data_IF_050665497616
#
_entry.id   IF_050665497616
#
_cell.length_a   1.000
_cell.length_b   1.000
_cell.length_c   1.000
_cell.angle_alpha   90.00
_cell.angle_beta   90.00
_cell.angle_gamma   90.00
#
_symmetry.space_group_name_H-M   'P 1'
#
loop_
_entity.id
_entity.type
_entity.pdbx_description
1 polymer ?
#
# COMPACT_ATOMS: atom_id res chain seq x y z
N UNK A 1 1.10 -5.82 -36.84
CA UNK A 1 0.48 -5.62 -35.38
C UNK A 1 -0.38 -4.60 -34.98
N UNK A 2 -1.39 -5.39 -34.63
CA UNK A 2 -2.29 -4.47 -33.94
C UNK A 2 -1.25 -3.80 -32.24
N UNK A 3 -1.80 -2.50 -32.21
CA UNK A 3 -1.14 -1.69 -31.52
C UNK A 3 -1.79 -2.40 -29.93
N UNK A 4 -0.62 -2.92 -28.94
CA UNK A 4 -0.88 -3.65 -27.76
C UNK A 4 -1.95 -2.10 -26.76
N UNK A 5 -3.21 -2.11 -26.03
CA UNK A 5 -3.89 -1.88 -25.13
C UNK A 5 -3.71 -2.52 -23.67
N UNK A 6 -3.69 -1.76 -22.91
CA UNK A 6 -3.79 -2.36 -21.40
C UNK A 6 -4.90 -1.86 -20.56
N UNK A 7 -5.54 -2.30 -19.62
CA UNK A 7 -6.04 -1.84 -18.67
C UNK A 7 -5.67 -1.92 -17.29
N UNK A 8 -5.67 -0.97 -16.44
CA UNK A 8 -5.10 -0.67 -15.55
C UNK A 8 -6.45 -0.25 -14.44
N UNK A 9 -6.64 -1.28 -13.52
CA UNK A 9 -7.76 -1.31 -12.70
C UNK A 9 -7.25 -1.14 -10.93
N UNK A 10 -7.27 0.12 -10.42
CA UNK A 10 -6.43 0.26 -9.10
C UNK A 10 -7.76 0.87 -8.11
N UNK A 11 -7.53 0.75 -7.05
CA UNK A 11 -8.35 0.63 -5.80
C UNK A 11 -9.55 1.90 -5.44
N UNK A 12 -8.39 3.16 -5.55
CA UNK A 12 -8.96 4.53 -6.21
C UNK A 12 -7.91 5.80 -5.71
N UNK A 13 -8.73 6.49 -6.14
CA UNK A 13 -8.27 8.16 -6.89
C UNK A 13 -7.29 8.60 -5.53
N UNK A 14 -7.73 8.39 -4.37
CA UNK A 14 -7.90 8.70 -2.81
C UNK A 14 -6.76 8.41 -2.01
N UNK A 15 -5.74 8.07 -2.80
CA UNK A 15 -4.26 7.33 -2.12
C UNK A 15 -3.33 7.71 -2.81
N UNK A 16 -2.24 8.09 -1.88
CA UNK A 16 -0.81 8.74 -3.24
C UNK A 16 -0.05 7.45 -3.37
N UNK A 17 -0.15 6.27 -2.81
CA UNK A 17 0.27 5.03 -3.71
C UNK A 17 -0.34 4.79 -4.76
N UNK A 18 -1.88 4.85 -5.11
CA UNK A 18 -2.56 4.60 -6.12
C UNK A 18 -2.17 5.69 -7.64
N UNK A 19 -2.02 6.81 -6.76
CA UNK A 19 -1.83 8.00 -7.51
C UNK A 19 -0.24 7.38 -8.32
N UNK A 20 0.77 7.39 -7.72
CA UNK A 20 1.77 6.58 -8.19
C UNK A 20 1.76 5.56 -9.30
N UNK A 21 0.84 4.57 -8.56
CA UNK A 21 0.62 3.25 -9.59
C UNK A 21 0.04 3.62 -10.83
N UNK A 22 -0.85 4.26 -11.04
CA UNK A 22 -1.11 5.59 -12.37
C UNK A 22 -0.27 6.42 -12.75
N UNK A 23 0.59 6.82 -12.44
CA UNK A 23 1.54 7.64 -12.94
C UNK A 23 2.61 6.68 -13.58
N UNK A 24 3.20 5.73 -12.88
CA UNK A 24 3.75 4.42 -13.35
C UNK A 24 3.29 3.68 -14.36
N UNK A 25 2.50 3.41 -14.33
CA UNK A 25 1.62 2.88 -15.79
C UNK A 25 2.02 4.16 -16.70
N UNK A 26 1.16 5.28 -16.39
CA UNK A 26 1.41 6.17 -17.75
C UNK A 26 2.51 6.46 -18.87
N UNK A 27 3.42 6.18 -17.50
CA UNK A 27 5.00 6.72 -18.13
C UNK A 27 5.73 5.79 -18.83
N UNK A 28 4.83 4.27 -18.07
CA UNK A 28 5.34 3.10 -18.69
C UNK A 28 4.87 3.03 -20.15
N UNK A 29 3.36 3.11 -20.71
CA UNK A 29 2.25 2.79 -21.28
C UNK A 29 3.62 4.07 -22.55
N UNK A 30 3.72 5.17 -22.14
CA UNK A 30 4.12 6.30 -23.34
C UNK A 30 5.70 6.09 -23.90
N UNK A 31 6.16 5.06 -23.10
CA UNK A 31 7.37 4.82 -22.96
C UNK A 31 7.58 3.37 -24.10
N UNK A 32 6.50 2.26 -23.88
CA UNK A 32 6.32 1.67 -25.03
C UNK A 32 5.64 1.46 -26.21
N UNK A 33 4.90 3.00 -25.72
CA UNK A 33 4.11 3.40 -27.38
C UNK A 33 2.62 2.44 -27.29
N UNK A 34 2.07 2.02 -26.34
CA UNK A 34 0.85 1.51 -25.73
C UNK A 34 -0.09 2.15 -25.43
N UNK A 35 -1.47 1.31 -26.30
CA UNK A 35 -2.54 2.49 -25.34
C UNK A 35 -2.75 1.76 -23.97
N UNK A 36 -3.46 3.31 -22.92
CA UNK A 36 -3.05 2.67 -21.69
C UNK A 36 -5.04 2.80 -21.15
N UNK A 37 -5.94 2.46 -20.32
CA UNK A 37 -6.83 3.01 -19.75
C UNK A 37 -6.51 2.79 -18.63
N UNK A 38 -6.98 3.47 -17.02
CA UNK A 38 -6.83 3.39 -16.35
C UNK A 38 -8.81 3.54 -15.44
N UNK A 39 -8.98 2.48 -14.87
CA UNK A 39 -10.13 2.81 -13.97
C UNK A 39 -9.99 2.66 -12.65
N UNK A 40 -10.59 3.41 -11.84
CA UNK A 40 -10.88 2.90 -10.24
C UNK A 40 -12.37 2.47 -9.86
N UNK A 41 -11.98 1.68 -8.48
CA UNK A 41 -12.93 0.67 -8.07
C UNK A 41 -14.31 1.67 -6.86
N UNK A 42 -13.17 3.13 -6.05
CA UNK A 42 -13.58 3.64 -5.17
C UNK A 42 -13.60 3.05 -4.09
N UNK A 43 -12.84 1.95 -3.59
CA UNK A 43 -12.51 0.73 -2.65
C UNK A 43 -13.97 -0.27 -2.63
N UNK A 44 -14.40 -0.42 -3.28
CA UNK A 44 -15.53 -1.08 -4.13
C UNK A 44 -15.53 -2.25 -4.63
N UNK A 45 -15.16 -3.55 -4.49
CA UNK A 45 -14.96 -4.82 -4.47
C UNK A 45 -15.92 -5.22 -5.71
N UNK A 46 -17.09 -4.73 -5.51
CA UNK A 46 -18.22 -5.43 -6.49
C UNK A 46 -18.34 -4.51 -7.74
N UNK A 47 -17.86 -3.18 -7.46
CA UNK A 47 -17.86 -2.23 -8.28
C UNK A 47 -16.74 -2.51 -9.44
N UNK A 48 -15.79 -3.42 -8.88
CA UNK A 48 -14.25 -3.24 -9.75
C UNK A 48 -15.02 -4.64 -10.81
N UNK A 49 -15.46 -5.76 -10.03
CA UNK A 49 -15.91 -6.81 -10.46
C UNK A 49 -16.70 -6.41 -11.62
N UNK A 50 -17.28 -5.55 -11.65
CA UNK A 50 -18.66 -5.34 -12.58
C UNK A 50 -17.92 -4.37 -13.52
N UNK A 51 -17.29 -3.64 -13.66
CA UNK A 51 -16.36 -2.79 -14.01
C UNK A 51 -15.62 -3.47 -15.50
N UNK A 52 -14.65 -4.62 -14.22
CA UNK A 52 -13.75 -5.42 -15.61
C UNK A 52 -14.51 -6.37 -16.02
N UNK A 53 -15.88 -7.19 -15.77
CA UNK A 53 -16.46 -7.90 -16.33
C UNK A 53 -17.35 -7.21 -18.01
N UNK A 54 -17.81 -6.13 -17.44
CA UNK A 54 -18.01 -5.25 -19.18
C UNK A 54 -17.00 -4.73 -19.88
N UNK A 55 -15.50 -4.72 -19.37
CA UNK A 55 -14.72 -4.71 -20.31
C UNK A 55 -14.39 -5.69 -20.98
N UNK A 56 -14.57 -7.20 -20.30
CA UNK A 56 -14.18 -8.28 -20.90
C UNK A 56 -15.19 -8.70 -21.99
N UNK A 57 -16.25 -8.24 -21.72
CA UNK A 57 -17.52 -8.53 -22.82
C UNK A 57 -17.88 -7.51 -23.87
N UNK A 58 -16.65 -6.24 -23.30
CA UNK A 58 -16.95 -5.26 -24.51
C UNK A 58 -16.37 -5.57 -26.05
N UNK A 59 -17.17 -4.85 -26.88
CA UNK A 59 -16.00 -5.37 -28.15
C UNK A 59 -14.85 -4.65 -28.05
N UNK A 60 -14.12 -3.85 -27.68
CA UNK A 60 -12.98 -3.20 -27.60
C UNK A 60 -12.50 -4.13 -26.28
N UNK A 61 -11.66 -5.15 -26.70
CA UNK A 61 -10.56 -5.89 -25.48
C UNK A 61 -9.63 -5.42 -25.39
N UNK A 62 -8.97 -5.24 -24.52
CA UNK A 62 -7.76 -4.79 -24.25
C UNK A 62 -6.74 -5.98 -24.24
N UNK A 63 -5.69 -6.02 -24.31
CA UNK A 63 -4.57 -7.05 -24.48
C UNK A 63 -4.45 -7.76 -23.26
N UNK A 64 -4.26 -7.06 -22.33
CA UNK A 64 -4.24 -7.44 -21.22
C UNK A 64 -4.86 -6.56 -19.93
N UNK A 65 -5.26 -7.35 -18.78
CA UNK A 65 -5.69 -6.71 -17.70
C UNK A 65 -4.96 -6.46 -16.50
N UNK A 66 -4.36 -5.35 -15.48
CA UNK A 66 -4.26 -5.17 -14.87
C UNK A 66 -4.90 -5.49 -13.28
N UNK A 67 -4.54 -4.99 -12.71
CA UNK A 67 -5.34 -5.08 -11.05
C UNK A 67 -4.92 -4.96 -9.96
N UNK A 68 -5.26 -3.79 -8.95
CA UNK A 68 -4.75 -3.68 -7.66
C UNK A 68 -6.02 -3.99 -7.11
N UNK A 69 -6.75 -5.31 -6.17
CA UNK A 69 -7.41 -5.47 -5.47
C UNK A 69 -8.36 -4.68 -4.75
N UNK A 70 -9.65 -4.66 -4.91
CA UNK A 70 -10.26 -3.21 -3.83
C UNK A 70 -10.97 -4.05 -2.41
N UNK A 71 -10.93 -5.86 -2.54
CA UNK A 71 -11.46 -6.27 -1.31
C UNK A 71 -10.35 -7.25 -1.12
N UNK A 72 -10.55 -8.23 -0.20
CA UNK A 72 -10.13 -9.58 0.43
C UNK A 72 -9.78 -10.85 -0.90
N UNK A 73 -10.53 -10.71 -2.09
CA UNK A 73 -10.76 -11.14 -2.61
C UNK A 73 -10.29 -11.10 -4.28
N UNK A 74 -9.47 -11.61 -5.22
CA UNK A 74 -8.62 -11.57 -6.15
C UNK A 74 -9.55 -12.07 -7.62
N UNK A 75 -10.75 -11.67 -7.07
CA UNK A 75 -11.22 -11.87 -8.47
C UNK A 75 -11.40 -12.88 -9.26
N UNK A 76 -11.34 -14.44 -8.76
CA UNK A 76 -11.08 -15.46 -9.35
C UNK A 76 -12.00 -15.83 -10.99
N UNK A 77 -13.43 -15.75 -10.80
CA UNK A 77 -13.98 -15.68 -11.57
C UNK A 77 -13.63 -15.06 -12.93
N UNK A 78 -13.47 -13.56 -12.47
CA UNK A 78 -12.91 -12.63 -13.38
C UNK A 78 -11.61 -12.72 -14.32
N UNK A 79 -10.69 -13.36 -13.29
CA UNK A 79 -9.72 -13.63 -14.15
C UNK A 79 -9.88 -14.95 -14.72
N UNK A 80 -10.76 -15.83 -14.71
CA UNK A 80 -11.24 -16.96 -15.79
C UNK A 80 -11.64 -16.25 -17.35
N UNK A 81 -12.58 -15.50 -16.54
CA UNK A 81 -13.28 -14.76 -18.11
C UNK A 81 -12.47 -14.03 -19.00
N UNK A 82 -11.11 -13.17 -18.33
CA UNK A 82 -10.49 -12.78 -19.32
C UNK A 82 -9.46 -13.65 -19.80
N UNK A 83 -8.89 -14.51 -18.78
CA UNK A 83 -7.83 -15.66 -19.79
C UNK A 83 -8.82 -16.83 -20.93
N UNK A 84 -10.18 -16.50 -20.49
CA UNK A 84 -10.89 -17.50 -21.51
C UNK A 84 -11.54 -16.35 -22.75
N UNK A 85 -11.26 -15.29 -22.60
CA UNK A 85 -11.13 -14.11 -24.11
C UNK A 85 -10.11 -13.83 -24.46
N UNK A 86 -8.57 -14.72 -24.03
CA UNK A 86 -7.23 -14.00 -24.83
C UNK A 86 -6.61 -13.17 -24.20
N UNK A 87 -7.17 -12.33 -23.25
CA UNK A 87 -6.63 -11.22 -21.99
C UNK A 87 -5.43 -11.52 -21.21
N UNK A 88 -4.53 -10.96 -21.28
CA UNK A 88 -3.46 -11.42 -19.94
C UNK A 88 -4.01 -10.95 -18.97
N UNK A 89 -3.85 -11.30 -17.31
CA UNK A 89 -4.01 -10.97 -15.91
C UNK A 89 -2.74 -10.80 -15.25
N UNK A 90 -2.87 -10.02 -14.18
CA UNK A 90 -1.88 -8.94 -13.61
C UNK A 90 -2.55 -8.62 -12.65
N UNK A 91 -2.20 -9.40 -11.45
CA UNK A 91 -2.40 -9.17 -9.85
C UNK A 91 -1.48 -7.86 -9.28
N UNK A 92 -1.71 -6.87 -8.71
CA UNK A 92 -1.19 -6.42 -8.20
C UNK A 92 -1.01 -6.37 -6.37
N UNK A 93 0.00 -6.33 -5.77
CA UNK A 93 0.32 -6.20 -4.52
C UNK A 93 -1.01 -6.96 -3.67
N UNK A 94 -0.46 -8.18 -4.44
CA UNK A 94 -1.64 -9.42 -3.82
C UNK A 94 -1.00 -10.54 -4.39
N UNK A 95 -0.88 -11.91 -3.86
CA UNK A 95 -1.23 -12.83 -4.56
C UNK A 95 -2.38 -13.73 -4.21
N UNK A 96 -2.24 -14.60 -5.14
CA UNK A 96 -3.74 -15.34 -5.78
C UNK A 96 -3.05 -17.27 -6.42
N UNK A 97 -3.98 -17.58 -5.48
CA UNK A 97 -3.65 -19.22 -5.93
C UNK A 97 -4.02 -19.74 -7.13
N UNK A 98 -4.92 -18.89 -7.55
CA UNK A 98 -5.34 -19.64 -9.00
C UNK A 98 -4.72 -19.09 -10.25
N UNK A 99 -3.40 -18.09 -9.57
CA UNK A 99 -2.16 -18.24 -10.66
C UNK A 99 -2.12 -19.20 -11.47
N UNK A 100 -1.35 -19.97 -10.71
CA UNK A 100 -1.34 -21.30 -11.25
C UNK A 100 -1.81 -22.51 -11.97
N UNK A 101 -3.32 -22.35 -11.65
CA UNK A 101 -4.20 -23.41 -12.72
C UNK A 101 -4.25 -22.34 -13.65
N UNK A 102 -4.43 -20.85 -13.56
CA UNK A 102 -4.66 -19.87 -15.06
C UNK A 102 -3.68 -20.23 -16.08
N UNK A 103 -2.54 -20.34 -15.82
CA UNK A 103 -1.00 -20.42 -16.30
C UNK A 103 -1.45 -21.84 -17.14
N UNK A 104 -1.58 -22.80 -16.25
CA UNK A 104 -1.51 -24.45 -16.87
C UNK A 104 -2.52 -24.22 -17.88
N UNK A 105 -4.18 -23.78 -17.73
CA UNK A 105 -4.89 -24.15 -18.61
C UNK A 105 -5.16 -23.27 -19.78
N UNK A 106 -4.38 -21.89 -19.53
CA UNK A 106 -4.35 -20.56 -20.84
C UNK A 106 -3.10 -20.23 -21.22
N UNK A 107 -3.05 -20.12 -22.24
CA UNK A 107 -1.45 -19.36 -23.07
C UNK A 107 -1.41 -17.42 -22.82
N UNK A 108 -2.25 -17.19 -22.21
CA UNK A 108 -2.11 -15.83 -21.91
C UNK A 108 -1.10 -15.63 -20.85
N UNK A 109 -0.33 -14.17 -20.85
CA UNK A 109 0.09 -14.38 -19.23
C UNK A 109 -0.32 -13.47 -18.05
N UNK A 110 -0.39 -14.79 -17.35
CA UNK A 110 -1.03 -14.51 -15.61
C UNK A 110 0.12 -14.72 -14.65
N UNK A 111 0.04 -13.46 -14.25
CA UNK A 111 0.84 -13.26 -12.75
C UNK A 111 0.85 -12.47 -11.96
N UNK A 112 1.38 -12.21 -11.01
CA UNK A 112 1.26 -11.60 -9.34
C UNK A 112 2.54 -10.58 -9.71
N UNK A 113 2.57 -9.72 -9.24
CA UNK A 113 3.57 -8.77 -8.49
C UNK A 113 3.35 -8.15 -7.22
N UNK A 114 3.97 -8.26 -6.08
CA UNK A 114 3.53 -8.01 -5.13
C UNK A 114 5.10 -7.31 -4.27
N UNK A 115 5.03 -6.85 -3.15
CA UNK A 115 6.09 -6.29 -2.02
C UNK A 115 5.45 -7.84 -1.29
N UNK A 116 6.83 -7.89 -0.27
CA UNK A 116 6.11 -8.64 0.80
C UNK A 116 5.66 -8.26 2.04
N UNK A 117 4.59 -8.38 2.35
CA UNK A 117 3.62 -7.19 3.31
C UNK A 117 3.82 -7.84 4.39
N UNK A 118 4.68 -8.86 5.29
CA UNK A 118 5.01 -9.31 6.23
C UNK A 118 6.52 -8.81 6.19
N UNK A 119 6.98 -8.57 5.56
CA UNK A 119 8.69 -7.58 5.34
C UNK A 119 8.56 -6.17 5.69
N UNK A 120 7.45 -5.57 4.48
CA UNK A 120 6.69 -4.01 5.14
C UNK A 120 6.63 -4.15 6.77
N UNK A 121 5.67 -5.26 7.04
CA UNK A 121 5.35 -5.01 8.46
C UNK A 121 6.76 -4.96 9.19
N UNK A 122 7.47 -5.98 9.34
CA UNK A 122 9.11 -6.01 9.67
C UNK A 122 9.84 -4.66 9.61
N UNK A 123 9.54 -4.16 9.04
CA UNK A 123 10.79 -3.14 8.72
C UNK A 123 10.38 -2.19 9.77
N UNK A 124 8.39 -1.76 9.41
CA UNK A 124 7.79 -0.95 10.85
C UNK A 124 8.21 -1.55 11.86
N UNK A 125 8.32 -2.67 12.65
CA UNK A 125 8.84 -3.23 13.76
C UNK A 125 10.13 -3.19 14.59
N UNK A 126 11.32 -2.97 13.32
CA UNK A 126 12.61 -1.96 13.59
C UNK A 126 12.58 -0.62 13.66
N UNK A 127 11.81 -0.05 12.73
CA UNK A 127 11.65 1.33 13.27
C UNK A 127 10.98 1.72 14.40
N UNK A 128 9.88 0.76 14.60
CA UNK A 128 9.91 1.14 16.46
C UNK A 128 11.12 0.86 17.53
N UNK A 129 11.97 0.00 17.25
CA UNK A 129 12.80 0.06 17.95
C UNK A 129 13.54 0.62 17.76
N UNK A 130 13.79 1.44 16.74
CA UNK A 130 14.63 2.31 16.44
C UNK A 130 14.31 4.00 16.92
N UNK A 131 12.65 4.29 17.27
CA UNK A 131 12.23 5.21 17.85
C UNK A 131 12.20 4.85 19.45
N UNK A 132 12.06 4.20 19.75
CA UNK A 132 11.38 3.63 21.16
C UNK A 132 13.20 2.68 21.59
N UNK A 133 13.85 2.83 21.87
CA UNK A 133 14.72 2.02 22.70
C UNK A 133 14.60 1.56 23.67
N UNK A 134 14.10 2.23 24.44
CA UNK A 134 13.40 1.91 26.14
C UNK A 134 12.65 1.73 26.47
N UNK A 135 11.88 1.05 25.10
CA UNK A 135 10.13 0.90 24.96
C UNK A 135 9.19 2.23 25.43
N UNK A 136 7.67 1.53 25.48
CA UNK A 136 7.07 2.44 25.69
C UNK A 136 5.76 1.93 24.96
N UNK A 137 4.55 2.76 24.44
CA UNK A 137 3.36 2.35 23.46
C UNK A 137 3.37 3.22 22.59
N UNK A 138 2.66 2.65 21.38
CA UNK A 138 2.28 3.60 20.42
C UNK A 138 0.62 3.23 19.76
N UNK A 139 0.50 4.57 18.90
CA UNK A 139 -0.62 4.14 18.44
C UNK A 139 -0.83 3.75 16.93
N UNK A 140 -1.47 2.27 16.56
CA UNK A 140 -0.78 1.45 15.57
C UNK A 140 -2.23 1.66 14.58
N UNK A 141 -2.19 2.44 13.68
CA UNK A 141 -3.28 2.47 12.50
C UNK A 141 -3.20 1.35 11.73
N UNK A 142 -3.93 0.81 11.85
CA UNK A 142 -4.14 -0.19 10.44
C UNK A 142 -4.96 -0.25 9.31
N UNK A 143 -4.86 -0.85 8.39
CA UNK A 143 -5.51 -0.78 6.93
C UNK A 143 -7.11 -1.77 7.59
N UNK A 144 -8.11 -1.96 6.69
CA UNK A 144 -9.19 -2.35 6.80
C UNK A 144 -9.30 -4.19 7.39
N UNK A 145 -10.02 -4.61 8.33
CA UNK A 145 -9.54 -5.38 8.98
C UNK A 145 -9.97 -7.24 7.72
N UNK A 146 -10.74 -6.68 6.63
CA UNK A 146 -10.82 -7.53 5.57
C UNK A 146 -9.59 -7.82 4.88
N UNK A 147 -8.45 -7.23 5.22
CA UNK A 147 -6.77 -7.19 3.99
C UNK A 147 -5.99 -7.70 4.65
N UNK A 148 -5.90 -8.95 3.55
CA UNK A 148 -4.89 -9.66 3.95
C UNK A 148 -3.19 -9.25 3.97
N UNK A 149 -3.18 -7.52 3.20
CA UNK A 149 -1.76 -6.94 3.63
C UNK A 149 -1.89 -6.49 4.90
N UNK A 150 -2.62 -5.76 5.03
CA UNK A 150 -3.44 -5.06 6.84
C UNK A 150 -2.77 -5.82 7.84
N UNK A 151 -3.32 -7.49 7.68
CA UNK A 151 -3.11 -8.68 8.95
C UNK A 151 -1.23 -9.26 8.58
N UNK A 152 -1.10 -9.10 7.27
CA UNK A 152 0.47 -9.82 7.16
C UNK A 152 1.23 -8.66 7.73
N UNK A 153 1.10 -6.97 7.08
CA UNK A 153 1.96 -6.29 8.04
C UNK A 153 2.01 -5.94 9.59
N UNK A 154 0.81 -6.14 10.11
CA UNK A 154 0.60 -6.27 11.63
C UNK A 154 1.28 -7.42 12.11
N UNK A 155 1.19 -8.70 11.51
CA UNK A 155 2.25 -10.09 12.09
C UNK A 155 3.68 -9.67 11.90
N UNK A 156 3.81 -8.98 10.94
CA UNK A 156 5.54 -9.01 10.71
C UNK A 156 6.01 -7.68 11.92
N UNK A 157 5.25 -7.04 12.41
CA UNK A 157 5.60 -5.83 13.19
C UNK A 157 5.44 -6.61 13.90
N UNK A 158 4.54 -7.36 14.58
CA UNK A 158 4.59 -7.73 15.91
C UNK A 158 5.83 -8.79 15.86
N UNK A 159 6.40 -9.28 15.12
CA UNK A 159 7.54 -10.47 15.06
C UNK A 159 8.85 -9.62 15.59
N UNK A 160 8.64 -8.36 15.22
CA UNK A 160 10.25 -7.58 15.07
C UNK A 160 10.25 -6.16 16.10
N UNK A 161 8.99 -6.02 16.90
CA UNK A 161 9.09 -4.73 17.53
C UNK A 161 9.49 -5.34 18.73
N UNK A 162 10.16 -4.32 19.70
CA UNK A 162 10.49 -4.71 20.77
C UNK A 162 9.53 -4.79 21.84
N UNK A 163 10.02 -5.55 22.59
CA UNK A 163 8.89 -6.72 23.49
C UNK A 163 8.19 -6.06 24.60
N UNK A 164 8.95 -4.79 24.79
CA UNK A 164 8.89 -4.11 25.57
C UNK A 164 7.99 -2.54 25.13
N UNK A 165 7.63 -2.97 24.21
CA UNK A 165 6.75 -2.01 23.24
C UNK A 165 4.99 -2.39 23.29
N UNK A 166 4.44 -1.90 23.58
CA UNK A 166 2.79 -1.82 24.08
C UNK A 166 2.07 -1.39 22.35
N UNK A 167 1.37 -2.41 22.02
CA UNK A 167 0.78 -1.49 20.93
C UNK A 167 -0.65 -1.25 20.92
N UNK A 168 -1.54 0.08 20.33
CA UNK A 168 -3.09 0.06 20.67
C UNK A 168 -3.37 0.64 18.92
N UNK A 169 -4.56 -0.65 18.96
CA UNK A 169 -4.90 -0.24 17.36
C UNK A 169 -5.93 0.67 16.97
N UNK A 170 -5.71 1.03 15.90
CA UNK A 170 -7.11 2.20 15.39
C UNK A 170 -7.29 1.81 13.66
N UNK A 171 -8.64 1.17 13.40
CA UNK A 171 -8.61 0.89 12.16
C UNK A 171 -9.36 2.34 11.31
N UNK A 172 -8.25 2.25 9.83
CA UNK A 172 -9.00 2.84 8.93
C UNK A 172 -8.91 1.96 7.88
N UNK A 173 -8.82 3.05 6.37
CA UNK A 173 -9.78 2.38 4.70
C UNK A 173 -8.99 2.64 3.89
N UNK A 174 -7.05 2.76 4.15
CA UNK A 174 -6.38 3.10 3.62
C UNK A 174 -5.96 4.58 2.73
N UNK A 175 -7.06 5.53 3.56
CA UNK A 175 -7.00 6.46 2.93
C UNK A 175 -6.93 8.16 4.05
N UNK A 176 -6.53 9.37 3.97
CA UNK A 176 -5.91 10.09 4.82
C UNK A 176 -7.56 10.56 5.70
N UNK A 177 -8.54 10.61 4.68
CA UNK A 177 -10.22 11.09 5.49
C UNK A 177 -10.70 9.59 6.51
N UNK A 178 -10.24 8.54 6.15
CA UNK A 178 -10.32 7.41 7.02
C UNK A 178 -10.25 7.26 8.28
N UNK A 179 -8.59 7.41 8.22
CA UNK A 179 -7.88 7.57 9.42
C UNK A 179 -8.12 8.41 10.24
N UNK A 180 -8.26 10.00 9.83
CA UNK A 180 -8.60 11.50 10.28
C UNK A 180 -10.31 10.96 11.26
N UNK A 181 -11.10 10.22 10.51
CA UNK A 181 -11.98 9.49 11.14
C UNK A 181 -12.15 8.46 12.01
N UNK A 182 -11.54 7.81 12.28
CA UNK A 182 -11.23 7.11 12.91
C UNK A 182 -10.24 7.41 14.50
N UNK A 183 -9.01 8.39 14.07
CA UNK A 183 -8.41 8.48 14.77
C UNK A 183 -9.13 10.18 15.85
N UNK A 184 -9.92 10.56 14.99
CA UNK A 184 -11.05 11.64 15.69
C UNK A 184 -12.08 10.93 16.89
N UNK A 185 -12.30 9.93 16.39
CA UNK A 185 -13.29 9.25 17.02
C UNK A 185 -12.36 8.20 18.19
N UNK A 186 -11.47 7.85 18.45
CA UNK A 186 -10.78 7.37 19.42
C UNK A 186 -10.37 8.59 20.71
N UNK A 187 -9.87 9.84 20.14
CA UNK A 187 -9.70 11.37 21.06
C UNK A 187 -10.90 11.20 21.76
N UNK A 188 -12.28 11.01 21.27
CA UNK A 188 -13.56 11.34 21.77
C UNK A 188 -13.52 10.28 23.62
N UNK A 189 -12.33 9.23 23.48
CA UNK A 189 -12.36 7.82 24.62
C UNK A 189 -11.76 8.61 25.76
N UNK A 190 -12.39 8.48 26.79
CA UNK A 190 -11.74 9.11 28.09
C UNK A 190 -10.18 8.15 28.17
N UNK A 191 -9.84 6.97 27.79
CA UNK A 191 -8.66 6.31 27.84
C UNK A 191 -7.88 6.80 26.84
N UNK A 192 -8.26 7.77 25.99
CA UNK A 192 -6.68 8.59 25.20
C UNK A 192 -6.74 9.80 25.86
N UNK A 193 -7.45 10.42 26.96
CA UNK A 193 -6.11 11.16 27.27
C UNK A 193 -5.41 11.04 28.82
N UNK A 194 -5.32 9.75 29.43
CA UNK A 194 -4.34 9.57 30.21
C UNK A 194 -3.20 8.84 29.69
N UNK A 195 -3.60 7.77 28.05
CA UNK A 195 -2.51 7.61 27.53
C UNK A 195 -1.42 7.85 27.26
N UNK A 196 -0.22 7.61 27.82
CA UNK A 196 1.01 7.93 27.38
C UNK A 196 1.81 6.84 26.05
N UNK A 197 1.37 7.79 24.93
CA UNK A 197 2.44 7.20 23.63
C UNK A 197 3.51 8.00 23.28
N UNK A 198 4.17 7.59 22.81
CA UNK A 198 5.72 7.84 22.33
C UNK A 198 5.73 7.74 20.59
N UNK A 199 4.66 7.31 20.01
CA UNK A 199 5.29 7.21 18.52
C UNK A 199 3.19 6.97 18.19
N UNK A 200 3.51 7.47 16.69
CA UNK A 200 2.12 6.85 16.04
C UNK A 200 2.58 6.25 14.69
N UNK A 201 2.52 5.11 14.05
CA UNK A 201 3.00 4.20 13.44
C UNK A 201 1.97 3.62 12.58
N UNK A 202 1.57 4.22 11.11
CA UNK A 202 0.26 3.92 10.08
C UNK A 202 1.05 2.71 9.50
N UNK A 203 0.24 2.06 8.74
CA UNK A 203 0.41 0.92 7.82
C UNK A 203 0.68 1.78 5.86
N UNK A 204 -0.42 3.09 5.93
CA UNK A 204 0.44 3.56 5.06
C UNK A 204 0.03 5.23 5.35
N UNK A 205 1.20 5.91 4.65
CA UNK A 205 1.59 7.30 4.38
C UNK A 205 0.47 8.48 4.58
N UNK A 206 -0.87 8.30 3.80
CA UNK A 206 -2.02 8.98 4.00
C UNK A 206 -2.95 8.54 4.86
N UNK A 207 -3.16 7.47 5.43
CA UNK A 207 -3.12 7.18 7.10
C UNK A 207 -2.29 8.08 8.32
N UNK A 208 -1.35 7.91 7.85
CA UNK A 208 -0.14 8.28 8.90
C UNK A 208 -0.48 10.29 9.42
N UNK A 209 -1.00 10.99 7.64
CA UNK A 209 -1.13 12.24 7.72
C UNK A 209 -2.83 12.63 7.74
N UNK A 210 -3.78 11.53 7.78
CA UNK A 210 -4.95 11.64 8.26
C UNK A 210 -5.13 11.88 10.05
N UNK A 211 -3.87 11.23 10.54
CA UNK A 211 -4.20 10.86 12.04
C UNK A 211 -3.27 12.11 12.58
N UNK A 212 -2.57 12.80 11.58
CA UNK A 212 -1.93 13.42 12.22
C UNK A 212 -3.17 14.95 12.03
N UNK A 213 -3.81 15.15 10.83
CA UNK A 213 -5.03 16.16 10.97
C UNK A 213 -5.63 16.01 11.96
N UNK A 214 -6.19 14.78 12.23
CA UNK A 214 -6.86 14.73 13.85
C UNK A 214 -6.38 15.49 15.05
N UNK A 215 -5.18 15.46 15.30
CA UNK A 215 -4.62 15.67 16.25
C UNK A 215 -4.46 16.94 16.07
N UNK A 216 -4.09 17.87 14.94
CA UNK A 216 -4.36 19.29 14.61
C UNK A 216 -5.62 20.03 14.70
N UNK A 217 -6.71 18.89 14.58
CA UNK A 217 -8.35 19.76 15.01
C UNK A 217 -8.42 19.63 16.85
N UNK A 218 -7.78 18.73 17.49
CA UNK A 218 -7.88 18.90 18.73
C UNK A 218 -7.89 19.93 19.36
N UNK A 219 -9.00 20.69 19.63
CA UNK A 219 -9.16 22.14 20.45
C UNK A 219 -8.61 22.14 21.62
N UNK A 220 -8.15 21.43 22.76
CA UNK A 220 -6.96 21.63 24.07
C UNK A 220 -5.59 21.90 23.18
N UNK A 221 -5.20 22.66 23.43
CA UNK A 221 -3.78 23.13 22.31
C UNK A 221 -2.62 22.54 23.21
N UNK A 222 -3.03 22.21 24.64
CA UNK A 222 -1.29 21.38 25.32
C UNK A 222 -1.71 20.11 25.03
N UNK A 223 -2.96 19.52 24.66
CA UNK A 223 -3.24 17.75 24.48
C UNK A 223 -2.33 17.67 22.41
N UNK A 224 -2.97 18.48 21.91
CA UNK A 224 -2.36 18.88 20.68
C UNK A 224 -1.16 19.64 20.16
N UNK A 225 -0.14 19.86 20.88
CA UNK A 225 1.10 20.33 20.61
C UNK A 225 1.62 19.04 21.12
N UNK A 226 1.23 18.22 22.76
CA UNK A 226 2.13 17.00 23.01
C UNK A 226 1.65 15.88 22.15
N UNK A 227 0.40 15.64 20.98
CA UNK A 227 0.70 14.74 19.87
C UNK A 227 0.91 15.08 18.73
N UNK A 228 1.31 16.00 18.48
CA UNK A 228 2.09 16.61 17.25
C UNK A 228 3.33 16.70 17.37
N UNK A 229 3.96 16.21 18.81
CA UNK A 229 5.54 16.95 18.88
C UNK A 229 6.52 15.07 18.87
N UNK A 230 5.20 14.14 18.89
CA UNK A 230 5.36 12.35 18.60
C UNK A 230 5.84 12.19 17.46
N UNK A 231 6.98 11.26 17.19
CA UNK A 231 7.35 10.57 16.07
C UNK A 231 6.10 10.26 15.13
N UNK A 232 5.94 10.30 14.08
CA UNK A 232 5.11 9.48 12.93
C UNK A 232 5.74 8.80 11.81
N UNK A 233 5.06 7.67 12.06
CA UNK A 233 5.88 6.62 10.60
C UNK A 233 4.20 6.18 9.77
N UNK A 234 4.88 6.09 8.37
CA UNK A 234 4.01 5.87 7.61
C UNK A 234 4.74 4.44 6.56
N UNK A 235 4.30 4.05 5.87
CA UNK A 235 4.43 3.44 4.51
C UNK A 235 4.00 3.63 3.47
N UNK A 236 4.40 3.35 2.14
CA UNK A 236 4.62 3.44 0.67
C UNK A 236 5.46 4.53 0.25
N UNK A 237 6.12 4.88 0.84
CA UNK A 237 7.42 6.43 0.71
C UNK A 237 7.30 6.51 -0.62
N UNK A 238 6.13 7.33 -1.23
CA UNK A 238 6.07 8.16 -2.08
C UNK A 238 7.30 9.05 -2.53
N UNK A 239 7.77 9.57 -3.47
CA UNK A 239 8.65 10.38 -3.66
C UNK A 239 8.23 11.77 -3.88
N UNK A 240 6.69 11.93 -3.79
CA UNK A 240 6.49 13.56 -3.89
C UNK A 240 5.71 13.50 -2.78
N UNK A 241 5.20 12.16 -1.53
CA UNK A 241 4.71 12.65 -0.63
C UNK A 241 5.48 12.12 0.62
N UNK A 242 5.62 10.51 1.12
CA UNK A 242 5.73 10.13 2.18
C UNK A 242 7.26 10.22 2.21
N UNK A 243 8.15 10.01 1.20
CA UNK A 243 9.77 10.62 1.47
C UNK A 243 9.60 12.23 1.83
N UNK A 244 8.76 13.11 1.31
CA UNK A 244 8.80 14.47 0.84
C UNK A 244 8.53 14.56 2.41
N UNK A 245 7.28 13.94 2.60
CA UNK A 245 6.98 14.30 4.68
C UNK A 245 8.43 14.12 5.44
N UNK A 246 8.85 12.98 5.02
CA UNK A 246 9.75 12.57 5.89
C UNK A 246 10.86 13.94 5.98
N UNK A 247 11.19 14.23 4.64
CA UNK A 247 12.65 15.27 4.98
C UNK A 247 12.13 16.80 5.52
N UNK A 248 10.61 17.04 5.09
CA UNK A 248 10.27 17.94 5.37
C UNK A 248 9.39 18.04 7.45
N UNK A 249 10.18 16.53 7.97
CA UNK A 249 9.46 16.46 9.56
C UNK A 249 8.36 16.44 9.98
N UNK A 250 7.62 16.09 8.80
CA UNK A 250 6.21 15.51 9.24
C UNK A 250 5.67 14.20 9.45
N UNK A 251 6.85 13.45 9.15
CA UNK A 251 7.05 11.94 9.44
C UNK A 251 8.26 11.90 10.02
N UNK A 252 8.91 11.00 11.03
CA UNK A 252 10.14 10.70 11.42
C UNK A 252 10.70 9.55 10.40
N UNK A 253 9.43 8.62 9.66
CA UNK A 253 9.96 7.53 8.93
C UNK A 253 8.98 7.21 8.04
N UNK A 254 9.05 6.28 7.04
CA UNK A 254 8.55 5.91 6.00
C UNK A 254 9.28 4.14 5.27
N UNK A 255 8.16 3.43 5.31
CA UNK A 255 8.60 2.15 4.43
C UNK A 255 8.52 2.17 2.69
N UNK A 256 9.96 2.08 1.86
CA UNK A 256 9.41 2.86 0.58
C UNK A 256 8.98 1.20 0.15
N UNK A 257 7.49 1.70 -1.04
CA UNK A 257 7.04 0.39 -1.79
C UNK A 257 6.54 0.28 -2.38
N UNK A 258 7.69 0.01 -4.01
CA UNK A 258 7.69 0.13 -5.51
C UNK A 258 6.20 0.04 -5.43
N UNK A 259 6.00 1.08 -6.97
CA UNK A 259 4.57 1.31 -7.26
C UNK A 259 5.02 0.36 -9.14
N UNK A 260 3.92 -0.92 -8.88
CA UNK A 260 4.36 -1.81 -9.44
C UNK A 260 3.80 -2.19 -10.91
N UNK A 261 2.52 -1.23 -11.45
CA UNK A 261 2.09 -0.83 -12.36
C UNK A 261 2.87 -1.19 -13.40
N UNK A 262 3.81 0.01 -13.81
CA UNK A 262 4.51 0.07 -14.59
C UNK A 262 5.29 -1.04 -14.80
N UNK A 263 6.29 -1.87 -14.11
CA UNK A 263 6.55 -3.11 -14.29
C UNK A 263 5.55 -4.13 -14.88
N UNK A 264 4.83 -4.10 -14.56
CA UNK A 264 3.52 -4.96 -14.74
C UNK A 264 2.96 -4.60 -16.43
N UNK A 265 3.02 -4.03 -16.59
CA UNK A 265 3.09 -3.27 -18.18
C UNK A 265 4.39 -3.77 -18.92
N UNK A 266 5.44 -3.58 -18.49
CA UNK A 266 6.78 -4.04 -19.24
C UNK A 266 7.07 -5.65 -19.63
N UNK A 267 6.58 -6.32 -18.54
CA UNK A 267 6.90 -7.72 -18.13
C UNK A 267 5.16 -8.22 -19.53
N UNK A 268 3.86 -7.26 -19.54
CA UNK A 268 2.90 -8.21 -20.17
C UNK A 268 4.06 -8.09 -21.65
N UNK A 269 4.20 -6.51 -21.94
CA UNK A 269 4.60 -6.67 -23.39
C UNK A 269 5.40 -6.75 -24.36
N UNK A 270 6.43 -7.36 -23.31
CA UNK A 270 7.55 -8.08 -23.71
C UNK A 270 7.05 -9.83 -24.00
N UNK A 271 6.32 -10.33 -22.86
CA UNK A 271 5.81 -11.77 -22.94
C UNK A 271 4.44 -11.90 -24.13
N UNK A 272 3.54 -10.91 -24.55
CA UNK A 272 2.78 -10.97 -25.50
C UNK A 272 3.60 -10.61 -26.61
N UNK A 273 4.80 -10.14 -26.62
CA UNK A 273 5.82 -10.02 -28.43
C UNK A 273 6.43 -11.22 -28.51
N UNK A 274 5.87 -12.34 -27.78
CA UNK A 274 6.93 -13.68 -28.47
C UNK A 274 7.97 -13.52 -27.27
N UNK A 275 8.16 -12.65 -26.21
CA UNK A 275 9.30 -12.97 -25.14
C UNK A 275 8.84 -13.89 -23.82
N UNK A 276 10.17 -14.37 -22.94
CA UNK A 276 9.34 -15.21 -22.20
C UNK A 276 8.30 -15.11 -21.05
N UNK A 277 7.52 -15.74 -21.11
CA UNK A 277 6.65 -15.84 -20.15
C UNK A 277 7.36 -15.05 -18.57
N UNK A 278 6.55 -14.49 -17.81
CA UNK A 278 6.70 -13.75 -16.47
C UNK A 278 6.72 -14.80 -15.57
N UNK A 279 7.43 -14.68 -14.75
CA UNK A 279 7.33 -15.54 -13.39
C UNK A 279 5.84 -15.51 -12.79
N UNK A 280 5.59 -16.76 -12.11
CA UNK A 280 4.20 -16.74 -11.75
C UNK A 280 4.31 -16.06 -10.56
N UNK A 281 5.23 -15.26 -9.49
CA UNK A 281 4.59 -14.63 -8.69
C UNK A 281 6.38 -13.79 -8.88
N UNK A 282 5.91 -12.64 -8.61
CA UNK A 282 7.67 -11.42 -8.20
C UNK A 282 7.43 -10.30 -7.30
N UNK A 283 8.29 -11.17 -6.49
CA UNK A 283 8.53 -9.74 -5.08
C UNK A 283 9.29 -8.80 -5.45
N UNK A 284 8.83 -7.47 -5.19
CA UNK A 284 9.74 -6.39 -4.79
C UNK A 284 10.28 -5.68 -3.64
N UNK A 285 11.86 -5.45 -3.89
CA UNK A 285 12.23 -5.04 -2.62
C UNK A 285 11.25 -3.75 -1.65
N UNK A 286 11.53 -4.16 -0.58
CA UNK A 286 11.09 -2.90 0.45
C UNK A 286 12.27 -2.38 1.47
N UNK A 287 12.30 -0.94 1.83
CA UNK A 287 13.18 -0.60 2.29
C UNK A 287 12.71 0.54 3.72
N UNK A 288 13.21 0.71 4.51
CA UNK A 288 13.14 2.12 5.32
C UNK A 288 13.73 3.39 4.64
N UNK A 289 12.92 3.86 4.84
CA UNK A 289 13.23 5.53 4.67
C UNK A 289 12.80 6.43 5.61
N UNK A 290 13.87 7.00 6.50
CA UNK A 290 15.37 7.20 6.17
C UNK A 290 15.74 5.60 6.92
N UNK A 291 17.34 4.89 6.38
CA UNK A 291 17.53 3.78 7.06
C UNK A 291 17.36 3.73 8.87
N UNK A 292 16.98 2.78 9.11
CA UNK A 292 16.65 1.93 10.58
C UNK A 292 18.01 2.84 11.12
N UNK A 293 19.02 2.57 10.87
CA UNK A 293 20.65 3.54 11.51
C UNK A 293 20.66 4.74 11.56
N UNK A 294 19.65 5.66 10.87
CA UNK A 294 19.89 6.83 10.97
C UNK A 294 19.11 7.43 12.04
N UNK A 295 17.67 6.86 11.71
CA UNK A 295 16.39 7.27 12.65
C UNK A 295 16.95 6.63 13.99
N UNK A 296 17.78 5.72 14.40
CA UNK A 296 18.23 5.31 15.95
C UNK A 296 19.17 6.24 16.23
N UNK A 297 20.08 7.07 15.26
CA UNK A 297 21.30 7.97 14.80
C UNK A 297 20.29 9.79 15.83
N UNK A 298 19.56 9.93 14.72
CA UNK A 298 18.49 10.40 15.31
C UNK A 298 17.93 11.00 16.58
N UNK A 299 17.08 10.16 16.77
CA UNK A 299 16.48 9.47 18.05
C UNK A 299 17.56 10.02 19.29
N UNK A 300 18.70 9.42 19.17
CA UNK A 300 20.12 9.88 20.17
C UNK A 300 19.96 11.07 20.60
N UNK A 301 20.27 11.91 19.46
CA UNK A 301 20.85 12.62 19.41
C UNK A 301 19.63 14.00 19.95
N UNK A 302 18.38 13.49 19.98
CA UNK A 302 16.71 14.58 20.42
C UNK A 302 17.01 14.33 21.62
N UNK A 303 17.74 13.27 22.71
CA UNK A 303 17.70 13.56 24.47
C UNK A 303 18.72 14.35 24.52
N UNK A 304 18.45 15.43 25.89
CA UNK A 304 19.69 15.39 26.05
C UNK A 304 19.89 14.79 27.28
N UNK A 305 21.48 14.40 27.65
CA UNK A 305 22.15 13.71 28.40
C UNK A 305 21.38 13.98 29.79
#
# INVERSE_FOLDING_TARGET
>A
MNKLSFLVSLTTSDNDYQIEQAASAESTARRLGVDLQIIYADNDAINQSQQLLQVIQSGSRPSAIVFEPAGSTGLPQVARAAATAGMGWVILNREADYVVQLRSSYKVPVFCITSDHKEIGRVQGRQIGALLPRGGAVLYIEGPSGSDAAQQRTEGMQETKPANVQVRTVRAQWTEGSAHQAVSAWLRLSTSRTLQLEAIIAQDDSMAMGARKAFQETSDMEQRDRWLSLPFTGCDGMPKTGQAWVRNGLLAGTVIVPANAGLALEMLAKAIQGGPMPPERTFTEVRSYPPIEEMAAAQRSRRPV
#
